data_IF_156540226470
#
_entry.id   IF_156540226470
#
_cell.length_a   1.000
_cell.length_b   1.000
_cell.length_c   1.000
_cell.angle_alpha   90.00
_cell.angle_beta   90.00
_cell.angle_gamma   90.00
#
_symmetry.space_group_name_H-M   'P 1'
#
loop_
_entity.id
_entity.type
_entity.pdbx_description
1 polymer ?
#
# COMPACT_ATOMS: atom_id res chain seq x y z
N UNK A 1 -5.63 15.27 -33.36
CA UNK A 1 -5.35 15.83 -32.33
C UNK A 1 -6.54 15.18 -31.12
N UNK A 2 -6.71 14.14 -30.29
CA UNK A 2 -7.42 13.71 -29.82
C UNK A 2 -8.00 15.11 -28.74
N UNK A 3 -9.42 15.16 -28.70
CA UNK A 3 -9.77 16.28 -27.71
C UNK A 3 -9.35 16.44 -26.34
N UNK A 4 -8.37 17.07 -25.54
CA UNK A 4 -8.03 16.95 -24.48
C UNK A 4 -8.83 17.10 -23.31
N UNK A 5 -10.27 16.99 -23.25
CA UNK A 5 -11.50 17.69 -22.11
C UNK A 5 -12.06 16.15 -21.75
N UNK A 6 -11.78 14.75 -22.93
CA UNK A 6 -12.15 13.99 -22.38
C UNK A 6 -11.21 13.76 -21.03
N UNK A 7 -12.38 13.39 -19.46
CA UNK A 7 -11.57 12.55 -18.53
C UNK A 7 -12.20 11.12 -18.10
N UNK A 8 -10.55 10.42 -18.20
CA UNK A 8 -10.62 8.80 -18.22
C UNK A 8 -11.62 8.56 -17.28
N UNK A 9 -12.81 7.41 -16.79
CA UNK A 9 -12.80 7.09 -15.76
C UNK A 9 -11.92 6.99 -14.24
N UNK A 10 -10.85 6.07 -14.56
CA UNK A 10 -10.04 6.12 -13.47
C UNK A 10 -8.85 7.11 -14.02
N UNK A 11 -8.11 7.60 -12.91
CA UNK A 11 -7.03 8.07 -12.86
C UNK A 11 -6.55 8.52 -11.48
N UNK A 12 -4.88 8.91 -11.21
CA UNK A 12 -4.90 8.70 -10.15
C UNK A 12 -4.15 7.96 -9.15
N UNK A 13 -3.57 8.33 -7.74
CA UNK A 13 -2.96 7.01 -7.32
C UNK A 13 -4.10 6.02 -6.53
N UNK A 14 -3.81 4.71 -7.15
CA UNK A 14 -4.93 3.44 -6.79
C UNK A 14 -4.26 2.66 -6.12
N UNK A 15 -4.72 2.53 -5.07
CA UNK A 15 -3.87 1.10 -3.67
C UNK A 15 -4.41 -0.02 -3.85
N UNK A 16 -3.52 -1.08 -4.44
CA UNK A 16 -3.84 -2.07 -4.57
C UNK A 16 -3.42 -2.46 -3.50
N UNK A 17 -4.42 -2.83 -2.26
CA UNK A 17 -4.66 -3.29 -0.94
C UNK A 17 -3.65 -4.46 -0.84
N UNK A 18 -2.95 -4.37 0.56
CA UNK A 18 -2.22 -5.45 1.04
C UNK A 18 -4.19 -6.62 1.42
N UNK A 19 -4.04 -7.69 2.01
CA UNK A 19 -5.42 -8.14 2.64
C UNK A 19 -4.55 -8.44 4.28
N UNK A 20 -4.50 -7.66 5.36
CA UNK A 20 -3.75 -8.11 6.35
C UNK A 20 -4.44 -9.52 7.53
N UNK A 21 -3.72 -10.30 7.55
CA UNK A 21 -3.74 -11.14 8.06
C UNK A 21 -3.31 -11.46 9.43
N UNK A 22 -4.04 -12.64 10.54
CA UNK A 22 -3.12 -12.62 12.15
C UNK A 22 -3.74 -13.74 12.20
N UNK A 23 -3.02 -14.14 12.80
CA UNK A 23 -3.21 -15.99 13.20
C UNK A 23 -3.95 -16.71 12.24
N UNK A 24 -3.46 -16.46 11.18
CA UNK A 24 -3.55 -17.28 9.87
C UNK A 24 -5.28 -16.79 9.45
N UNK A 25 -5.88 -15.91 10.08
CA UNK A 25 -7.21 -15.80 9.68
C UNK A 25 -6.61 -13.54 9.37
N UNK A 26 -8.26 -13.33 8.52
CA UNK A 26 -8.16 -12.26 7.81
C UNK A 26 -8.32 -11.03 9.08
N UNK A 27 -7.59 -9.95 9.21
CA UNK A 27 -7.65 -9.28 10.14
C UNK A 27 -7.99 -8.06 9.96
N UNK A 28 -9.60 -7.92 9.74
CA UNK A 28 -11.06 -6.87 9.42
C UNK A 28 -10.27 -5.66 10.09
N UNK A 29 -9.66 -5.39 11.49
CA UNK A 29 -9.37 -4.29 11.95
C UNK A 29 -8.29 -3.61 11.17
N UNK A 30 -7.18 -4.15 11.44
CA UNK A 30 -6.14 -3.93 10.72
C UNK A 30 -6.30 -2.93 9.12
N UNK A 31 -7.32 -4.42 8.22
CA UNK A 31 -8.06 -3.67 7.03
C UNK A 31 -8.50 -2.63 6.73
N UNK A 32 -10.39 -1.99 8.18
CA UNK A 32 -10.03 -0.88 8.02
C UNK A 32 -8.92 0.28 8.54
N UNK A 33 -8.37 0.21 9.08
CA UNK A 33 -7.41 0.92 9.95
C UNK A 33 -6.55 1.36 8.34
N UNK A 34 -6.04 0.27 8.02
CA UNK A 34 -5.28 0.70 6.33
C UNK A 34 -6.83 1.63 5.48
N UNK A 35 -7.76 1.53 5.19
CA UNK A 35 -8.38 2.10 4.08
C UNK A 35 -8.61 3.61 4.66
N UNK A 36 -8.77 3.86 6.08
CA UNK A 36 -8.63 5.14 6.63
C UNK A 36 -7.23 5.34 6.09
N UNK A 37 -5.96 5.38 6.32
CA UNK A 37 -5.27 5.42 6.21
C UNK A 37 -4.87 6.07 4.78
N UNK A 38 -5.43 5.28 3.94
CA UNK A 38 -5.07 4.99 2.47
C UNK A 38 -6.38 6.66 1.88
N UNK A 39 -7.27 6.92 2.51
CA UNK A 39 -8.22 8.13 2.30
C UNK A 39 -7.81 9.17 2.92
N UNK A 40 -7.51 8.96 4.14
CA UNK A 40 -6.79 10.52 4.47
C UNK A 40 -5.51 10.84 3.60
N UNK A 41 -4.55 10.18 3.20
CA UNK A 41 -3.28 10.39 2.03
C UNK A 41 -3.74 10.85 1.09
N UNK A 42 -5.19 10.68 0.18
CA UNK A 42 -5.70 11.51 -0.48
C UNK A 42 -5.64 10.46 -1.86
N UNK A 43 -5.47 9.14 -1.98
CA UNK A 43 -5.30 8.14 -2.55
C UNK A 43 -7.05 8.31 -3.17
N UNK A 44 -6.52 8.14 -4.88
CA UNK A 44 -8.21 8.56 -5.48
C UNK A 44 -8.58 7.03 -5.91
N UNK A 45 -8.66 6.19 -5.30
CA UNK A 45 -9.06 4.94 -5.12
C UNK A 45 -8.16 3.51 -4.90
N UNK A 46 -9.02 2.47 -4.57
CA UNK A 46 -8.40 0.98 -3.99
C UNK A 46 -8.66 0.10 -4.43
N UNK A 47 -8.22 -0.98 -4.58
CA UNK A 47 -8.08 -2.19 -5.49
C UNK A 47 -8.20 -3.17 -3.77
N UNK A 48 -8.99 -3.72 -3.16
CA UNK A 48 -9.48 -4.80 -2.52
C UNK A 48 -9.24 -5.81 -3.53
N UNK A 49 -8.75 -7.14 -2.71
CA UNK A 49 -8.54 -8.61 -3.28
C UNK A 49 -8.15 -8.71 -4.64
N UNK A 50 -6.63 -7.64 -5.15
CA UNK A 50 -5.97 -8.02 -6.53
C UNK A 50 -4.57 -8.99 -5.65
N UNK A 51 -3.71 -8.91 -6.90
CA UNK A 51 -2.26 -9.66 -6.51
C UNK A 51 -1.91 -9.41 -5.12
N UNK A 52 -1.83 -8.49 -4.78
CA UNK A 52 -1.10 -7.48 -3.49
C UNK A 52 -1.88 -8.21 -2.71
N UNK A 53 -2.95 -8.48 -2.71
CA UNK A 53 -4.46 -8.34 -1.84
C UNK A 53 -4.32 -9.96 -1.39
N UNK A 54 -3.79 -10.76 -2.20
CA UNK A 54 -3.80 -12.36 -2.24
C UNK A 54 -4.66 -13.59 -2.28
N UNK A 55 -5.02 -12.59 -2.93
CA UNK A 55 -6.32 -13.29 -3.81
C UNK A 55 -6.04 -14.87 -4.19
N UNK A 56 -4.88 -15.40 -4.37
CA UNK A 56 -5.12 -16.72 -4.63
C UNK A 56 -4.83 -17.43 -3.42
N UNK A 57 -4.98 -17.03 -1.66
CA UNK A 57 -4.98 -17.94 -0.97
C UNK A 57 -5.93 -17.58 0.15
N UNK A 58 -7.05 -16.40 -0.93
CA UNK A 58 -8.33 -16.47 0.00
C UNK A 58 -9.13 -17.68 -0.25
N UNK A 59 -9.93 -17.89 0.05
CA UNK A 59 -11.35 -19.05 0.42
C UNK A 59 -11.77 -17.47 -0.56
N UNK A 60 -13.31 -18.09 -1.63
CA UNK A 60 -14.31 -17.18 -1.85
C UNK A 60 -15.19 -16.59 -1.24
N UNK A 61 -14.93 -17.03 -0.09
CA UNK A 61 -15.75 -16.15 1.32
C UNK A 61 -14.79 -15.61 1.93
N UNK A 62 -13.96 -15.36 1.81
CA UNK A 62 -13.29 -14.23 2.57
C UNK A 62 -12.96 -13.25 1.57
N UNK A 63 -12.84 -13.23 -0.14
CA UNK A 63 -12.79 -12.70 -1.08
C UNK A 63 -13.96 -11.66 -0.74
N UNK A 64 -15.15 -12.40 -0.94
CA UNK A 64 -16.30 -11.84 -0.42
C UNK A 64 -16.40 -10.55 0.21
N UNK A 65 -16.30 -11.05 1.77
CA UNK A 65 -16.29 -10.40 2.72
C UNK A 65 -15.11 -9.21 3.01
N UNK A 66 -14.38 -9.55 2.09
CA UNK A 66 -12.81 -8.14 2.02
C UNK A 66 -13.43 -6.79 1.05
N UNK A 67 -14.05 -7.60 0.30
CA UNK A 67 -14.80 -6.76 -0.71
C UNK A 67 -15.74 -5.90 -0.41
N UNK A 68 -16.55 -6.48 0.50
CA UNK A 68 -18.37 -6.17 1.14
C UNK A 68 -17.33 -5.02 1.94
N UNK A 69 -16.33 -5.55 3.01
CA UNK A 69 -15.89 -4.46 4.03
C UNK A 69 -15.24 -3.10 3.01
N UNK A 70 -14.75 -3.80 1.74
CA UNK A 70 -13.93 -2.44 1.64
C UNK A 70 -14.68 -1.65 1.03
N UNK A 71 -15.75 -1.87 0.46
CA UNK A 71 -16.99 -0.91 -0.46
C UNK A 71 -17.54 -0.19 0.94
N UNK A 72 -18.30 -1.15 1.81
CA UNK A 72 -18.81 -0.51 3.06
C UNK A 72 -18.12 0.53 3.79
N UNK A 73 -16.74 -0.02 4.03
CA UNK A 73 -15.61 1.53 4.74
C UNK A 73 -15.67 2.40 3.80
N UNK A 74 -15.13 2.34 2.69
CA UNK A 74 -14.85 3.43 1.73
C UNK A 74 -16.01 4.79 1.69
N UNK A 75 -17.50 3.69 1.73
CA UNK A 75 -18.70 4.86 1.58
C UNK A 75 -18.52 5.92 0.45
N UNK A 76 -18.11 5.79 -0.69
CA UNK A 76 -18.27 6.27 -1.82
C UNK A 76 -17.41 7.80 -1.47
N UNK A 77 -16.25 7.39 -0.52
CA UNK A 77 -15.22 8.96 -0.64
C UNK A 77 -14.09 8.61 -1.60
N UNK A 78 -13.62 7.65 -2.38
CA UNK A 78 -12.77 7.13 -3.41
C UNK A 78 -13.53 5.95 -3.69
N UNK A 79 -12.91 5.63 -5.16
CA UNK A 79 -13.21 4.49 -5.63
C UNK A 79 -12.83 3.32 -5.83
N UNK A 80 -13.74 2.02 -5.70
CA UNK A 80 -13.61 0.91 -5.23
C UNK A 80 -13.27 0.19 -6.41
N UNK A 81 -12.22 -0.70 -6.96
CA UNK A 81 -12.57 -1.65 -7.67
C UNK A 81 -12.19 -2.98 -7.41
N UNK A 82 -13.27 -3.83 -7.57
CA UNK A 82 -12.79 -5.30 -6.97
C UNK A 82 -12.00 -6.09 -7.75
N UNK A 83 -10.70 -6.86 -6.96
CA UNK A 83 -10.32 -7.96 -7.87
C UNK A 83 -11.17 -9.23 -8.14
N UNK A 84 -11.51 -9.38 -9.31
CA UNK A 84 -12.40 -10.33 -10.19
C UNK A 84 -12.05 -10.89 -10.71
N UNK A 85 -10.81 -10.83 -11.37
CA UNK A 85 -9.90 -12.06 -12.20
C UNK A 85 -9.50 -13.20 -11.72
N UNK A 86 -10.13 -14.46 -12.56
CA UNK A 86 -9.06 -15.60 -12.27
C UNK A 86 -9.17 -15.93 -13.47
N UNK A 87 -8.51 -17.38 -13.52
CA UNK A 87 -7.98 -17.95 -15.28
C UNK A 87 -9.12 -18.86 -15.44
N UNK A 88 -10.10 -19.13 -14.55
CA UNK A 88 -11.60 -19.64 -14.91
C UNK A 88 -12.27 -18.47 -15.28
N UNK A 89 -13.09 -18.75 -16.18
CA UNK A 89 -14.26 -17.65 -16.41
C UNK A 89 -15.34 -17.80 -15.91
N UNK A 90 -15.50 -18.33 -16.22
CA UNK A 90 -16.88 -18.93 -14.79
C UNK A 90 -16.98 -18.54 -13.15
N UNK A 91 -15.67 -18.67 -12.65
CA UNK A 91 -15.51 -17.80 -11.28
C UNK A 91 -15.16 -16.32 -11.36
N UNK A 92 -14.70 -16.29 -12.83
CA UNK A 92 -14.56 -14.80 -12.98
C UNK A 92 -15.73 -13.79 -13.10
N UNK A 93 -16.80 -14.52 -13.89
CA UNK A 93 -18.71 -13.79 -13.85
C UNK A 93 -18.92 -13.88 -12.52
N UNK A 94 -18.73 -15.02 -11.51
CA UNK A 94 -19.22 -14.59 -9.86
C UNK A 94 -18.96 -13.68 -9.03
N UNK A 95 -17.23 -13.46 -9.82
CA UNK A 95 -16.71 -12.21 -8.45
C UNK A 95 -17.18 -11.74 -9.09
N UNK A 96 -17.76 -10.91 -10.52
CA UNK A 96 -18.10 -9.34 -10.83
C UNK A 96 -19.58 -9.15 -10.24
N UNK A 97 -20.76 -10.33 -10.72
CA UNK A 97 -21.53 -9.94 -10.15
C UNK A 97 -22.06 -9.91 -8.74
N UNK A 98 -20.73 -10.62 -7.83
CA UNK A 98 -20.86 -10.29 -6.46
C UNK A 98 -20.62 -8.77 -6.37
N UNK A 99 -19.42 -8.17 -6.70
CA UNK A 99 -18.22 -6.86 -6.94
C UNK A 99 -19.86 -6.03 -7.23
N UNK A 100 -20.26 -6.28 -8.29
CA UNK A 100 -21.40 -5.17 -8.61
C UNK A 100 -22.51 -5.20 -7.66
N UNK A 101 -23.33 -6.30 -7.06
CA UNK A 101 -24.41 -6.27 -5.96
C UNK A 101 -24.03 -5.62 -4.65
N UNK A 102 -22.57 -5.63 -4.36
CA UNK A 102 -21.88 -5.03 -2.79
C UNK A 102 -21.71 -3.30 -3.49
N UNK A 103 -21.61 -3.10 -4.66
CA UNK A 103 -21.46 -1.63 -4.92
C UNK A 103 -20.07 -1.06 -5.50
N UNK A 104 -19.27 -2.10 -5.70
CA UNK A 104 -17.98 -1.31 -6.21
C UNK A 104 -18.35 -0.79 -7.34
N UNK A 105 -16.86 0.57 -7.67
CA UNK A 105 -17.50 0.86 -8.83
C UNK A 105 -16.95 0.46 -10.12
N UNK A 106 -16.28 -0.48 -10.07
CA UNK A 106 -15.65 -1.02 -11.36
C UNK A 106 -15.03 -2.67 -10.24
N UNK A 107 -14.66 -3.87 -11.66
CA UNK A 107 -13.60 -4.48 -11.36
C UNK A 107 -12.24 -4.88 -12.25
N UNK A 108 -11.32 -5.25 -11.39
CA UNK A 108 -9.79 -5.55 -12.28
C UNK A 108 -9.56 -6.53 -12.54
N UNK A 109 -9.52 -6.99 -13.80
CA UNK A 109 -9.83 -8.44 -14.30
C UNK A 109 -8.61 -9.08 -14.90
N UNK A 110 -7.38 -9.86 -14.43
CA UNK A 110 -6.08 -10.27 -14.91
C UNK A 110 -6.41 -11.14 -15.96
N UNK A 111 -5.45 -10.83 -17.01
CA UNK A 111 -5.22 -12.40 -17.53
C UNK A 111 -5.45 -13.33 -17.20
N UNK A 112 -6.23 -14.59 -17.94
CA UNK A 112 -6.02 -16.09 -17.07
C UNK A 112 -4.16 -16.35 -17.24
N UNK A 113 -3.72 -16.60 -16.03
CA UNK A 113 -2.88 -17.12 -15.56
C UNK A 113 -2.80 -18.75 -15.42
N UNK A 114 -1.49 -19.39 -15.93
CA UNK A 114 -1.44 -21.10 -16.06
C UNK A 114 -1.77 -21.64 -17.12
N UNK A 115 -2.92 -21.32 -17.21
CA UNK A 115 -3.34 -22.44 -18.68
C UNK A 115 -3.28 -21.48 -20.12
N UNK A 116 -2.88 -20.67 -20.14
CA UNK A 116 -1.79 -20.03 -21.25
C UNK A 116 -2.97 -19.61 -22.61
N UNK A 117 -4.21 -18.55 -22.43
CA UNK A 117 -5.31 -19.06 -23.60
C UNK A 117 -4.34 -18.10 -25.10
N UNK A 118 -4.90 -18.36 -25.76
CA UNK A 118 -4.70 -17.42 -27.02
C UNK A 118 -5.18 -15.90 -27.13
N UNK A 119 -4.69 -14.89 -27.38
CA UNK A 119 -5.18 -13.91 -27.89
C UNK A 119 -7.00 -13.70 -28.37
N UNK A 120 -6.96 -14.96 -28.65
CA UNK A 120 -8.92 -14.94 -29.26
C UNK A 120 -9.72 -15.70 -28.10
N UNK A 121 -8.72 -16.34 -27.18
CA UNK A 121 -9.36 -16.78 -25.85
C UNK A 121 -9.39 -16.35 -25.23
N UNK A 122 -8.54 -14.81 -24.92
CA UNK A 122 -8.23 -13.79 -24.10
C UNK A 122 -9.62 -12.71 -24.48
N UNK A 123 -9.41 -12.72 -25.40
CA UNK A 123 -10.95 -11.27 -26.29
C UNK A 123 -12.21 -12.24 -25.71
N UNK A 124 -12.69 -13.27 -25.96
CA UNK A 124 -13.82 -14.44 -25.26
C UNK A 124 -14.06 -14.37 -24.00
N UNK A 125 -12.74 -14.63 -23.09
CA UNK A 125 -12.83 -14.34 -21.29
C UNK A 125 -13.52 -12.82 -21.01
N UNK A 126 -13.45 -11.90 -21.88
CA UNK A 126 -13.58 -10.33 -21.54
C UNK A 126 -14.75 -10.51 -22.10
N UNK A 127 -14.67 -10.60 -23.24
CA UNK A 127 -16.24 -10.17 -23.70
C UNK A 127 -17.23 -11.41 -22.99
N UNK A 128 -17.41 -12.51 -22.76
CA UNK A 128 -18.13 -13.16 -21.64
C UNK A 128 -18.54 -11.84 -20.63
N UNK A 129 -17.65 -11.72 -19.74
CA UNK A 129 -17.83 -10.95 -18.90
C UNK A 129 -18.39 -9.57 -19.19
N UNK A 130 -18.29 -8.67 -20.21
CA UNK A 130 -19.20 -7.53 -20.83
C UNK A 130 -20.07 -8.18 -21.12
N UNK A 131 -20.98 -8.66 -21.30
CA UNK A 131 -21.88 -9.58 -21.77
C UNK A 131 -23.08 -9.99 -20.78
N UNK A 132 -22.23 -10.32 -19.60
CA UNK A 132 -23.03 -11.16 -18.35
C UNK A 132 -23.28 -9.81 -17.53
N UNK A 133 -22.19 -9.23 -17.13
CA UNK A 133 -22.55 -8.09 -16.02
C UNK A 133 -22.02 -6.43 -16.57
N UNK A 134 -23.31 -5.36 -16.40
CA UNK A 134 -22.84 -4.57 -16.63
C UNK A 134 -22.00 -3.49 -15.15
N UNK A 135 -20.72 -3.82 -15.12
CA UNK A 135 -20.06 -3.18 -14.53
C UNK A 135 -18.81 -2.74 -15.21
N UNK A 136 -18.12 -1.37 -14.95
CA UNK A 136 -16.91 -0.72 -15.48
C UNK A 136 -15.91 -1.90 -15.59
N UNK A 137 -15.00 -2.29 -16.47
CA UNK A 137 -13.69 -3.20 -16.20
C UNK A 137 -12.55 -3.02 -16.54
N UNK A 138 -12.17 -3.12 -15.64
CA UNK A 138 -10.00 -2.35 -15.72
C UNK A 138 -9.78 -4.09 -16.23
N UNK A 139 -8.84 -4.21 -17.66
CA UNK A 139 -8.19 -5.03 -17.92
C UNK A 139 -6.83 -5.06 -17.14
N UNK A 140 -6.53 -6.32 -16.57
CA UNK A 140 -4.63 -6.38 -15.98
C UNK A 140 -4.24 -7.33 -16.47
N UNK A 141 -2.95 -6.88 -17.25
CA UNK A 141 -2.00 -7.63 -17.98
C UNK A 141 -0.30 -7.37 -17.29
N UNK A 142 0.35 -8.26 -16.93
CA UNK A 142 0.95 -8.68 -15.87
C UNK A 142 1.66 -9.90 -16.33
N UNK A 143 2.36 -10.16 -17.89
CA UNK A 143 3.05 -11.48 -18.26
C UNK A 143 4.20 -11.64 -17.40
N UNK A 144 4.85 -11.35 -16.66
CA UNK A 144 5.99 -11.95 -15.50
C UNK A 144 4.98 -12.96 -14.36
N UNK A 145 3.79 -12.41 -14.09
CA UNK A 145 2.91 -13.78 -13.43
C UNK A 145 1.86 -14.53 -14.23
N UNK A 146 1.40 -14.22 -15.26
CA UNK A 146 0.46 -15.11 -15.94
C UNK A 146 0.82 -15.72 -17.21
N UNK A 147 2.39 -15.49 -17.87
CA UNK A 147 3.03 -16.09 -18.91
C UNK A 147 1.98 -15.68 -20.37
N UNK A 148 1.21 -14.85 -19.89
CA UNK A 148 0.55 -14.03 -20.65
C UNK A 148 0.63 -12.80 -21.58
N UNK A 149 0.88 -12.21 -22.27
CA UNK A 149 0.95 -10.70 -22.64
C UNK A 149 -0.39 -10.80 -23.58
N UNK A 150 -1.03 -9.85 -23.14
CA UNK A 150 -2.28 -9.10 -23.99
C UNK A 150 -1.80 -8.54 -25.00
N UNK A 151 -2.14 -8.98 -26.09
CA UNK A 151 -1.25 -7.51 -27.09
C UNK A 151 -2.33 -6.11 -27.17
N UNK A 152 -1.87 -5.34 -27.87
CA UNK A 152 -2.21 -4.00 -28.00
C UNK A 152 -3.21 -3.97 -29.05
N UNK A 153 -2.96 -5.32 -29.98
CA UNK A 153 -5.13 -5.31 -31.22
C UNK A 153 -5.73 -6.35 -30.45
N UNK A 154 -5.35 -6.84 -29.14
CA UNK A 154 -6.68 -7.84 -28.56
C UNK A 154 -7.02 -7.01 -27.34
N UNK A 155 -6.22 -5.79 -26.92
CA UNK A 155 -6.60 -4.90 -25.86
C UNK A 155 -7.91 -3.75 -26.82
N UNK A 156 -7.30 -3.28 -28.27
CA UNK A 156 -8.01 -2.41 -29.02
C UNK A 156 -9.33 -2.76 -29.39
N UNK A 157 -9.18 -4.23 -29.56
CA UNK A 157 -10.61 -5.03 -30.22
C UNK A 157 -11.45 -4.98 -28.74
N UNK A 158 -11.01 -5.45 -27.69
CA UNK A 158 -11.65 -4.99 -26.15
C UNK A 158 -12.27 -3.98 -25.67
N UNK A 159 -11.90 -2.95 -26.17
CA UNK A 159 -11.47 -1.32 -25.70
C UNK A 159 -13.05 -1.28 -26.29
N UNK A 160 -13.30 -1.63 -27.63
CA UNK A 160 -14.59 -1.30 -28.36
C UNK A 160 -16.25 -1.59 -27.90
N UNK A 161 -15.54 -3.16 -26.36
CA UNK A 161 -16.64 -3.14 -25.87
C UNK A 161 -17.43 -1.85 -24.47
N UNK A 162 -18.79 -1.85 -24.66
CA UNK A 162 -19.23 -1.12 -23.65
C UNK A 162 -18.81 -0.95 -22.36
N UNK A 163 -18.13 -1.83 -21.33
CA UNK A 163 -17.84 -2.13 -20.12
C UNK A 163 -16.40 -1.77 -19.66
N UNK A 164 -15.74 -2.06 -21.39
CA UNK A 164 -14.05 -2.07 -20.86
C UNK A 164 -13.76 -0.77 -21.02
N UNK A 165 -13.17 -0.31 -19.81
CA UNK A 165 -13.28 1.01 -19.81
C UNK A 165 -11.51 1.10 -19.43
N UNK A 166 -10.79 0.55 -19.47
CA UNK A 166 -9.11 0.84 -19.09
C UNK A 166 -8.62 -0.58 -19.35
N UNK A 167 -7.39 -0.59 -18.91
CA UNK A 167 -5.78 -0.67 -18.16
C UNK A 167 -5.44 -0.79 -17.19
N UNK A 168 -5.11 -1.54 -16.35
CA UNK A 168 -3.60 -1.56 -15.74
C UNK A 168 -2.45 -2.84 -16.50
N UNK A 169 -2.00 -1.83 -16.54
CA UNK A 169 -0.46 -2.29 -17.02
C UNK A 169 0.59 -2.49 -16.71
N UNK A 170 1.14 -3.78 -15.96
CA UNK A 170 2.24 -3.73 -15.41
C UNK A 170 3.39 -4.55 -15.99
N UNK A 171 3.60 -4.36 -17.55
CA UNK A 171 5.33 -4.55 -18.18
C UNK A 171 5.93 -4.23 -18.17
N UNK A 172 5.70 -2.80 -17.27
CA UNK A 172 6.86 -1.67 -17.34
C UNK A 172 7.34 -1.11 -18.78
N UNK A 173 6.48 -0.94 -20.13
CA UNK A 173 7.15 -0.72 -20.76
C UNK A 173 6.13 0.65 -21.42
N UNK A 174 6.98 1.86 -21.23
CA UNK A 174 6.79 2.80 -21.65
C UNK A 174 6.30 3.32 -23.24
N UNK A 175 6.85 2.17 -24.06
CA UNK A 175 6.72 1.76 -25.25
C UNK A 175 5.09 1.83 -25.86
N UNK A 176 4.13 1.15 -25.11
CA UNK A 176 3.21 0.39 -24.89
C UNK A 176 1.88 1.17 -25.10
N UNK A 177 1.90 1.86 -23.78
CA UNK A 177 1.09 3.21 -23.87
C UNK A 177 0.74 3.95 -24.96
N UNK A 178 1.98 4.61 -25.62
CA UNK A 178 2.24 5.13 -26.93
C UNK A 178 0.90 4.39 -28.13
N UNK A 179 1.74 3.13 -28.17
CA UNK A 179 0.97 2.06 -29.27
C UNK A 179 -0.94 2.23 -28.83
N UNK A 180 -0.92 1.90 -27.78
CA UNK A 180 -2.25 1.31 -27.37
C UNK A 180 -3.20 2.64 -27.56
N UNK A 181 -3.03 4.25 -27.10
CA UNK A 181 -3.37 5.94 -27.64
C UNK A 181 -3.39 5.43 -29.15
N UNK A 182 -2.44 5.07 -30.11
CA UNK A 182 -3.05 5.11 -31.67
C UNK A 182 -4.11 4.47 -31.78
N UNK A 183 -4.90 3.14 -31.38
CA UNK A 183 -5.17 2.25 -31.44
C UNK A 183 -6.98 2.29 -31.12
N UNK A 184 -6.77 3.12 -29.93
CA UNK A 184 -8.07 3.02 -28.82
C UNK A 184 -8.24 4.68 -28.82
N UNK A 185 -9.85 4.78 -29.78
CA UNK A 185 -10.10 6.24 -29.49
C UNK A 185 -11.00 6.38 -28.04
N UNK A 186 -11.45 7.33 -27.54
CA UNK A 186 -12.25 7.49 -26.55
C UNK A 186 -11.99 8.21 -24.77
N UNK A 187 -12.39 7.49 -23.79
CA UNK A 187 -12.61 7.71 -22.86
C UNK A 187 -12.09 6.46 -22.26
N UNK A 188 -10.64 5.87 -22.51
CA UNK A 188 -10.16 4.93 -21.95
C UNK A 188 -9.11 5.37 -21.07
N UNK A 189 -9.21 4.12 -20.21
CA UNK A 189 -8.07 4.44 -18.71
C UNK A 189 -6.67 3.65 -18.48
N UNK A 190 -5.82 4.48 -18.95
CA UNK A 190 -4.50 3.93 -19.07
C UNK A 190 -3.87 4.37 -17.22
N UNK A 191 -3.61 2.82 -17.06
CA UNK A 191 -3.21 3.12 -15.69
C UNK A 191 -1.78 2.04 -15.28
N UNK A 192 -0.73 2.39 -15.07
CA UNK A 192 0.05 1.66 -14.95
C UNK A 192 0.63 0.50 -13.96
N UNK A 193 0.78 -0.90 -14.18
CA UNK A 193 0.90 -1.52 -12.97
C UNK A 193 2.25 -1.61 -12.23
N UNK A 194 2.85 -0.47 -12.55
CA UNK A 194 4.46 -1.00 -12.01
C UNK A 194 4.85 0.42 -11.73
N UNK A 195 5.22 0.75 -10.05
CA UNK A 195 5.45 1.89 -9.56
C UNK A 195 6.86 2.53 -10.31
N UNK A 196 8.00 2.16 -10.26
CA UNK A 196 9.05 2.80 -11.06
C UNK A 196 8.69 3.76 -12.27
N UNK A 197 7.95 3.19 -13.37
CA UNK A 197 7.45 3.84 -14.46
C UNK A 197 6.60 4.51 -14.56
N UNK A 198 6.06 5.06 -13.14
CA UNK A 198 4.52 6.02 -13.02
C UNK A 198 5.30 7.33 -13.87
N UNK A 199 6.28 7.84 -13.23
CA UNK A 199 6.81 9.24 -14.00
C UNK A 199 6.83 9.10 -15.60
N UNK A 200 7.22 8.57 -16.11
CA UNK A 200 7.56 7.80 -17.38
C UNK A 200 5.97 8.03 -18.11
N UNK A 201 5.63 6.68 -17.20
CA UNK A 201 3.93 6.47 -18.08
C UNK A 201 2.82 8.11 -18.08
N UNK A 202 3.06 8.60 -17.13
CA UNK A 202 2.22 9.61 -17.39
C UNK A 202 2.85 10.61 -18.22
N UNK A 203 4.27 10.53 -18.81
CA UNK A 203 5.00 11.72 -19.70
C UNK A 203 4.33 11.11 -20.97
N UNK A 204 3.79 9.90 -21.10
CA UNK A 204 3.42 9.38 -22.39
C UNK A 204 1.92 9.17 -22.70
N UNK A 205 1.53 10.00 -21.40
CA UNK A 205 -0.18 10.23 -21.49
C UNK A 205 -0.70 9.35 -20.78
N UNK A 206 -0.48 8.46 -19.98
CA UNK A 206 -0.99 7.57 -18.85
C UNK A 206 -1.91 8.79 -17.87
N UNK A 207 -2.74 7.87 -16.91
CA UNK A 207 -3.88 8.78 -16.21
C UNK A 207 -3.25 8.19 -14.77
N UNK A 208 -2.68 7.46 -14.23
CA UNK A 208 -2.32 6.84 -13.16
C UNK A 208 -1.97 5.84 -12.96
N UNK A 209 -1.91 5.25 -11.42
CA UNK A 209 -1.04 3.93 -11.02
C UNK A 209 -2.29 3.16 -10.37
N UNK A 210 -2.04 1.67 -10.18
CA UNK A 210 -2.68 1.01 -9.62
C UNK A 210 -1.71 0.48 -8.67
N UNK A 211 -1.02 0.99 -7.49
CA UNK A 211 0.54 0.68 -6.76
C UNK A 211 0.56 -0.17 -5.36
N UNK A 212 1.70 -0.63 -5.48
CA UNK A 212 2.15 -1.21 -4.25
C UNK A 212 2.50 -0.37 -2.69
N UNK A 213 3.24 0.20 -3.72
CA UNK A 213 4.05 1.61 -2.78
C UNK A 213 3.28 1.73 -2.21
N UNK A 214 1.92 2.56 -2.62
CA UNK A 214 1.17 3.52 -1.99
C UNK A 214 0.40 2.68 -0.53
N UNK A 215 0.85 1.51 -0.76
CA UNK A 215 -0.02 0.65 0.77
C UNK A 215 0.92 1.43 2.16
N UNK A 216 2.33 1.75 1.74
CA UNK A 216 3.49 2.13 2.89
C UNK A 216 3.61 3.44 2.73
N UNK A 217 3.82 4.30 1.53
CA UNK A 217 4.22 5.66 1.48
C UNK A 217 2.92 6.75 0.55
N UNK A 218 1.20 6.76 0.83
CA UNK A 218 0.21 6.63 0.26
C UNK A 218 0.23 7.94 -0.24
N UNK A 219 1.05 9.06 0.60
CA UNK A 219 0.87 10.26 0.53
C UNK A 219 2.46 11.30 -0.45
N UNK A 220 3.29 10.68 -0.25
CA UNK A 220 4.18 10.60 -1.04
C UNK A 220 4.34 10.22 -2.67
N UNK A 221 3.46 9.13 -2.74
CA UNK A 221 3.31 8.68 -4.24
C UNK A 221 1.91 9.72 -4.92
N UNK A 222 0.93 9.74 -3.83
CA UNK A 222 0.24 10.93 -4.49
C UNK A 222 1.09 12.66 -4.69
N UNK A 223 1.64 13.20 -3.81
CA UNK A 223 2.16 14.03 -4.18
C UNK A 223 3.36 13.85 -5.11
N UNK A 224 4.08 12.71 -5.92
CA UNK A 224 4.37 12.35 -6.86
C UNK A 224 3.53 12.74 -8.57
N UNK A 225 2.27 12.11 -7.73
CA UNK A 225 1.48 12.12 -9.13
C UNK A 225 1.10 13.51 -9.20
N UNK A 226 0.30 13.56 -8.47
CA UNK A 226 0.20 15.67 -8.12
C UNK A 226 0.49 16.67 -9.51
N UNK A 227 2.35 16.28 -8.90
CA UNK A 227 3.18 16.96 -9.80
C UNK A 227 3.34 16.77 -11.09
N UNK A 228 3.46 15.60 -11.11
CA UNK A 228 3.66 14.83 -13.02
C UNK A 228 2.22 15.95 -13.47
N UNK A 229 1.13 15.20 -12.69
CA UNK A 229 -0.24 15.62 -13.43
C UNK A 229 -0.40 17.38 -13.54
N UNK A 230 0.29 18.30 -12.86
CA UNK A 230 0.39 19.42 -12.82
C UNK A 230 1.70 19.79 -13.77
N UNK A 231 2.10 19.35 -14.68
CA UNK A 231 3.60 19.43 -15.26
C UNK A 231 4.39 19.69 -14.46
N UNK A 232 4.68 19.69 -13.41
CA UNK A 232 6.07 20.09 -12.45
C UNK A 232 6.57 18.43 -12.29
N UNK A 233 7.29 18.72 -13.47
CA UNK A 233 8.28 17.58 -13.49
C UNK A 233 9.62 17.23 -12.88
N UNK A 234 10.08 18.52 -12.19
CA UNK A 234 11.08 18.78 -11.56
C UNK A 234 10.73 17.95 -9.94
N UNK A 235 9.55 18.60 -9.57
CA UNK A 235 9.09 17.90 -8.01
C UNK A 235 8.59 16.68 -8.50
N UNK A 236 8.03 15.85 -9.50
CA UNK A 236 7.36 14.70 -9.96
C UNK A 236 9.46 13.86 -9.20
N UNK A 237 10.25 14.33 -10.51
CA UNK A 237 11.28 13.56 -10.01
C UNK A 237 12.17 13.88 -8.51
N UNK A 238 12.16 14.63 -7.79
CA UNK A 238 12.63 14.33 -6.16
C UNK A 238 11.76 13.41 -5.70
N UNK A 239 10.45 13.54 -5.88
CA UNK A 239 9.92 12.15 -5.66
C UNK A 239 10.01 10.94 -6.05
N UNK A 240 10.24 11.09 -6.94
CA UNK A 240 10.56 9.05 -7.45
C UNK A 240 11.34 8.82 -7.30
N UNK A 241 12.87 10.16 -7.14
CA UNK A 241 14.24 9.68 -6.49
C UNK A 241 14.09 9.36 -5.01
N UNK A 242 13.30 9.93 -4.15
CA UNK A 242 12.97 9.91 -3.23
C UNK A 242 12.34 8.02 -2.52
N UNK A 243 11.68 8.18 -3.73
CA UNK A 243 10.70 6.59 -3.71
C UNK A 243 11.03 5.67 -4.46
N UNK A 244 12.37 4.96 -5.34
CA UNK A 244 12.54 4.57 -6.44
C UNK A 244 13.04 3.41 -5.84
N UNK A 245 13.96 3.40 -4.54
CA UNK A 245 14.43 2.23 -3.63
C UNK A 245 13.27 1.61 -3.08
N UNK A 246 12.68 2.62 -2.37
CA UNK A 246 11.13 1.73 -2.03
C UNK A 246 10.53 1.13 -3.16
N UNK A 247 9.99 1.84 -4.22
CA UNK A 247 9.50 1.14 -5.19
C UNK A 247 10.31 -0.63 -5.67
N UNK A 248 11.32 -0.34 -5.47
CA UNK A 248 12.25 -1.92 -6.36
C UNK A 248 11.85 -2.75 -5.31
N UNK A 249 12.37 -2.08 -4.01
CA UNK A 249 12.66 -3.06 -2.22
C UNK A 249 11.22 -3.55 -2.20
N UNK A 250 10.31 -3.41 -2.56
CA UNK A 250 8.58 -4.21 -2.52
C UNK A 250 8.79 -5.31 -3.10
N UNK A 251 9.64 -5.53 -4.23
CA UNK A 251 9.79 -6.67 -5.24
C UNK A 251 10.48 -7.26 -4.77
N UNK A 252 11.94 -6.84 -4.26
CA UNK A 252 13.08 -7.98 -4.02
C UNK A 252 12.90 -8.90 -3.25
N UNK A 253 11.51 -9.44 -3.05
CA UNK A 253 11.48 -10.84 -2.23
C UNK A 253 10.15 -10.95 -3.28
N UNK A 254 9.11 -12.20 -2.72
CA UNK A 254 7.67 -12.48 -3.21
C UNK A 254 6.76 -10.91 -2.76
N UNK A 255 6.15 -10.23 -3.42
CA UNK A 255 5.17 -9.35 -2.89
C UNK A 255 4.47 -10.34 -2.96
N UNK A 256 3.51 -9.61 -1.88
CA UNK A 256 3.30 -8.74 -0.89
C UNK A 256 4.57 -8.71 0.23
N UNK A 257 5.20 -10.11 0.72
CA UNK A 257 5.90 -10.39 1.96
C UNK A 257 6.81 -9.01 1.90
N UNK A 258 7.47 -8.51 0.96
CA UNK A 258 8.48 -6.82 1.99
C UNK A 258 7.35 -6.44 2.02
N UNK A 259 6.39 -6.00 1.47
CA UNK A 259 5.29 -4.63 1.59
C UNK A 259 4.71 -5.06 3.10
N UNK A 260 4.34 -6.22 3.35
CA UNK A 260 3.65 -6.25 4.55
C UNK A 260 4.42 -6.01 5.63
N UNK A 261 6.19 -6.57 5.59
CA UNK A 261 7.25 -5.93 6.10
C UNK A 261 7.05 -4.81 6.36
N UNK A 262 7.56 -4.13 5.40
CA UNK A 262 7.38 -2.30 5.21
C UNK A 262 6.09 -1.89 6.27
N UNK A 263 4.85 -2.26 6.11
CA UNK A 263 3.46 -1.87 7.35
C UNK A 263 3.37 -2.58 8.66
N UNK A 264 4.40 -3.42 8.66
CA UNK A 264 4.41 -3.82 10.28
C UNK A 264 5.74 -3.16 10.91
N UNK A 265 6.44 -2.47 10.35
CA UNK A 265 7.25 -1.36 10.67
C UNK A 265 6.89 -0.27 11.06
N UNK A 266 5.80 0.29 10.29
CA UNK A 266 5.04 1.37 10.55
C UNK A 266 3.63 1.50 11.69
N UNK A 267 3.69 0.12 12.05
CA UNK A 267 2.34 -0.30 12.99
C UNK A 267 1.28 -0.41 12.05
N UNK A 268 1.11 -0.69 11.01
CA UNK A 268 -0.05 -0.57 9.71
C UNK A 268 -0.77 -2.00 10.31
N UNK A 269 -0.07 -3.07 10.09
CA UNK A 269 -0.65 -4.36 10.20
C UNK A 269 0.33 -5.39 10.28
N UNK A 270 0.08 -6.61 10.61
CA UNK A 270 1.42 -7.62 11.19
C UNK A 270 2.13 -7.88 9.76
N UNK A 271 3.17 -8.28 9.76
CA UNK A 271 4.08 -8.73 8.43
C UNK A 271 3.19 -10.63 7.67
N UNK A 272 2.63 -10.95 8.25
CA UNK A 272 1.71 -12.06 8.12
C UNK A 272 0.92 -12.65 6.48
N UNK A 273 1.81 -13.49 5.98
CA UNK A 273 1.59 -13.75 4.97
C UNK A 273 0.57 -15.05 5.02
N UNK A 274 -0.20 -15.92 3.48
CA UNK A 274 -0.15 -17.43 3.72
C UNK A 274 0.40 -18.16 2.74
N UNK A 275 0.77 -18.74 3.24
CA UNK A 275 1.03 -20.18 2.22
C UNK A 275 1.23 -19.94 0.74
N UNK A 276 1.43 -20.35 -0.32
CA UNK A 276 2.67 -20.61 -0.35
C UNK A 276 3.59 -19.22 -0.26
N UNK A 277 3.57 -17.78 0.02
CA UNK A 277 3.81 -16.69 0.48
C UNK A 277 4.85 -16.95 1.85
N UNK A 278 5.73 -16.86 1.77
CA UNK A 278 6.41 -16.88 3.07
C UNK A 278 7.21 -15.40 3.64
N UNK A 279 7.19 -15.13 4.94
CA UNK A 279 7.41 -13.63 5.22
C UNK A 279 9.21 -13.37 4.73
N UNK A 280 8.99 -11.92 4.20
CA UNK A 280 9.86 -11.43 4.17
C UNK A 280 11.40 -11.60 4.28
N UNK A 281 12.39 -12.09 3.28
CA UNK A 281 13.52 -12.75 4.14
C UNK A 281 14.48 -12.08 4.67
N UNK A 282 15.39 -12.61 5.72
CA UNK A 282 16.64 -11.98 6.65
C UNK A 282 17.18 -11.00 5.90
N UNK A 283 17.69 -11.55 4.08
CA UNK A 283 18.57 -10.74 3.36
C UNK A 283 17.88 -9.19 3.01
N UNK A 284 15.94 -9.24 2.66
CA UNK A 284 15.46 -8.27 2.30
C UNK A 284 15.17 -7.41 2.92
N UNK A 285 15.27 -7.67 4.68
CA UNK A 285 14.36 -6.89 5.54
C UNK A 285 15.49 -5.73 6.34
N UNK A 286 16.67 -5.44 5.92
CA UNK A 286 17.31 -4.60 6.04
C UNK A 286 17.32 -3.66 5.11
N UNK A 287 17.55 -4.30 3.68
CA UNK A 287 17.00 -2.93 2.58
C UNK A 287 15.43 -2.56 2.52
N UNK A 288 14.45 -2.99 2.95
CA UNK A 288 13.14 -2.75 3.19
C UNK A 288 12.95 -1.25 4.40
N UNK A 289 13.84 -1.33 5.39
CA UNK A 289 14.12 -0.62 6.44
C UNK A 289 15.04 0.93 6.18
N UNK A 290 15.77 0.52 5.22
CA UNK A 290 17.09 1.82 4.50
C UNK A 290 15.91 2.20 3.20
N UNK A 291 15.17 1.71 3.25
CA UNK A 291 13.82 2.68 1.69
C UNK A 291 13.00 2.98 2.66
N UNK A 292 12.36 2.68 3.89
CA UNK A 292 11.52 3.49 4.37
C UNK A 292 12.20 4.63 4.51
N UNK A 293 13.52 4.89 5.95
CA UNK A 293 13.93 5.92 5.98
C UNK A 293 14.26 6.37 4.97
N UNK A 294 15.33 6.21 3.71
CA UNK A 294 15.26 7.18 2.34
C UNK A 294 13.61 8.00 1.93
N UNK A 295 12.72 7.06 1.96
CA UNK A 295 11.48 7.56 1.91
C UNK A 295 10.71 8.83 2.54
N UNK A 296 11.70 8.75 3.86
CA UNK A 296 11.10 10.01 5.06
C UNK A 296 9.71 9.04 6.02
N UNK A 297 9.69 7.88 5.69
CA UNK A 297 8.99 7.24 6.85
C UNK A 297 9.70 6.79 7.89
N UNK A 298 8.96 7.01 9.10
CA UNK A 298 9.54 7.19 9.83
C UNK A 298 8.47 5.58 10.95
N UNK A 299 9.77 4.59 11.20
CA UNK A 299 9.05 3.36 11.88
C UNK A 299 9.10 3.27 13.14
N UNK A 300 7.94 2.51 14.00
CA UNK A 300 7.69 2.50 14.90
C UNK A 300 8.56 2.01 15.77
N UNK A 301 10.18 1.08 15.13
CA UNK A 301 10.79 0.64 15.57
C UNK A 301 12.29 1.44 15.49
N UNK A 302 12.41 2.03 16.58
CA UNK A 302 13.97 2.60 16.50
C UNK A 302 14.90 1.71 17.67
N UNK A 303 15.35 1.08 17.25
CA UNK A 303 16.51 0.18 18.06
C UNK A 303 17.24 1.14 18.28
N UNK A 304 16.80 1.31 19.96
CA UNK A 304 17.80 2.09 20.93
C UNK A 304 19.70 1.06 20.70
N UNK A 305 20.36 2.01 20.00
CA UNK A 305 21.65 1.25 20.02
C UNK A 305 22.40 0.98 21.79
N UNK A 306 23.02 -0.02 21.75
CA UNK A 306 23.57 -0.44 23.56
C UNK A 306 23.89 1.17 23.89
N UNK A 307 24.55 1.94 23.47
CA UNK A 307 25.37 2.74 23.70
C UNK A 307 24.42 4.12 23.73
N UNK A 308 23.12 4.37 23.26
CA UNK A 308 21.92 5.29 23.15
C UNK A 308 22.26 5.83 24.66
N UNK A 309 22.41 6.69 25.39
CA UNK A 309 22.04 7.18 26.56
C UNK A 309 20.37 7.88 26.31
N UNK A 310 19.40 7.64 27.15
CA UNK A 310 18.05 8.53 26.90
C UNK A 310 18.61 9.50 28.35
N UNK A 311 18.51 10.73 27.61
CA UNK A 311 18.25 11.80 28.72
C UNK A 311 16.92 11.71 29.73
N UNK A 312 16.82 11.43 31.47
CA UNK A 312 15.81 11.52 31.76
C UNK A 312 15.53 12.68 32.60
N UNK A 313 14.80 13.57 32.58
CA UNK A 313 14.66 14.76 33.64
C UNK A 313 14.44 14.30 35.32
N UNK A 314 15.30 14.57 35.73
CA UNK A 314 14.98 14.20 37.26
C UNK A 314 14.35 15.77 37.87
N UNK A 315 13.06 15.96 38.61
CA UNK A 315 13.17 17.00 39.38
C UNK A 315 13.16 16.39 41.00
N UNK A 316 13.67 17.74 41.71
CA UNK A 316 14.02 17.15 42.75
C UNK A 316 12.51 18.33 43.50
N UNK A 317 12.04 17.67 44.54
CA UNK A 317 11.17 18.29 45.16
C UNK A 317 11.48 18.77 46.61
N UNK A 318 12.53 19.82 46.80
CA UNK A 318 12.17 20.43 48.12
C UNK A 318 11.47 21.74 48.42
N UNK A 319 10.59 21.53 49.73
CA UNK A 319 9.85 22.62 50.10
C UNK A 319 8.43 23.15 49.10
N UNK A 320 8.05 22.04 47.76
CA UNK A 320 7.26 22.34 46.97
C UNK A 320 7.58 23.00 45.60
N UNK A 321 9.18 23.90 45.71
CA UNK A 321 9.16 24.56 44.34
C UNK A 321 10.09 23.80 43.52
N UNK A 322 9.83 24.06 42.12
CA UNK A 322 10.63 23.46 41.17
C UNK A 322 11.80 23.70 40.48
N UNK A 323 12.84 22.63 40.10
CA UNK A 323 13.86 23.15 40.04
C UNK A 323 14.59 22.74 38.76
N UNK A 324 15.30 23.64 37.91
CA UNK A 324 15.57 22.78 36.82
C UNK A 324 16.54 21.61 36.94
N UNK A 325 16.89 20.33 36.12
CA UNK A 325 17.78 19.68 36.14
C UNK A 325 19.01 19.87 35.34
N UNK A 326 19.01 21.12 34.65
CA UNK A 326 20.72 21.63 34.95
C UNK A 326 21.20 22.10 35.82
N UNK A 327 20.27 22.25 37.05
CA UNK A 327 20.97 22.67 38.63
C UNK A 327 21.76 21.15 39.53
N UNK A 328 21.13 20.12 38.51
CA UNK A 328 21.71 18.95 39.45
C UNK A 328 22.79 18.13 39.32
N UNK A 329 23.78 18.91 38.42
CA UNK A 329 25.02 17.97 38.28
C UNK A 329 25.65 17.67 39.36
N UNK A 330 25.19 18.51 40.60
CA UNK A 330 26.26 18.41 42.06
C UNK A 330 26.07 16.74 42.65
N UNK A 331 25.18 15.61 42.29
CA UNK A 331 24.91 14.84 42.68
C UNK A 331 25.59 13.06 42.46
N UNK A 332 26.32 13.62 41.31
CA UNK A 332 27.71 12.18 40.94
C UNK A 332 26.89 10.87 40.20
N UNK A 333 25.75 11.12 39.95
CA UNK A 333 25.03 10.08 39.37
C UNK A 333 24.62 10.41 37.80
N UNK A 334 25.45 9.64 36.08
CA UNK A 334 25.48 10.18 34.92
C UNK A 334 24.79 9.48 34.24
N UNK A 335 24.88 7.58 34.79
CA UNK A 335 23.50 6.63 33.89
C UNK A 335 22.99 5.84 34.67
N UNK A 336 21.92 5.28 34.46
CA UNK A 336 21.36 4.57 34.80
C UNK A 336 20.80 3.49 33.79
N UNK A 337 21.22 2.04 34.32
CA UNK A 337 20.91 0.62 33.44
C UNK A 337 19.20 0.32 33.53
N UNK A 338 18.82 0.41 32.05
CA UNK A 338 17.50 0.53 32.33
C UNK A 338 16.62 -0.73 32.62
N UNK A 339 17.60 -1.85 32.43
CA UNK A 339 16.53 -3.37 32.28
C UNK A 339 16.07 -3.76 33.45
N UNK A 340 16.58 -3.41 34.79
CA UNK A 340 16.21 -3.53 35.93
C UNK A 340 14.93 -2.32 36.47
N UNK A 341 14.71 -0.81 36.44
CA UNK A 341 14.08 -0.11 37.28
C UNK A 341 12.53 0.35 37.07
N UNK A 342 12.37 0.26 35.53
CA UNK A 342 11.04 0.65 34.84
C UNK A 342 10.27 -0.05 34.94
N UNK A 343 9.97 -1.89 34.81
CA UNK A 343 9.69 -2.54 34.86
C UNK A 343 8.95 -2.57 36.55
N UNK A 344 9.72 -2.32 37.38
CA UNK A 344 9.49 -1.95 38.89
C UNK A 344 8.58 -1.04 38.98
N UNK A 345 8.86 0.21 38.34
CA UNK A 345 8.16 1.50 38.28
C UNK A 345 6.91 1.58 37.91
N UNK A 346 6.80 0.89 36.26
CA UNK A 346 5.03 0.91 35.15
C UNK A 346 4.05 -0.15 36.48
N UNK A 347 4.69 -1.08 37.23
CA UNK A 347 3.62 -1.59 37.58
C UNK A 347 2.89 -1.30 39.15
N UNK A 348 3.61 -0.47 39.76
CA UNK A 348 3.18 0.23 41.02
C UNK A 348 2.73 1.94 41.05
N UNK A 349 2.59 2.01 39.58
CA UNK A 349 2.21 3.36 39.42
C UNK A 349 2.86 4.39 40.31
N UNK A 350 3.45 4.51 40.49
CA UNK A 350 4.56 5.23 41.49
C UNK A 350 5.79 5.81 40.41
N UNK A 351 5.23 7.38 40.61
CA UNK A 351 6.24 8.37 39.80
C UNK A 351 7.42 8.72 40.59
N UNK A 352 7.75 8.32 42.22
CA UNK A 352 8.41 8.66 43.22
C UNK A 352 9.61 7.54 43.46
N UNK A 353 10.63 8.07 43.30
CA UNK A 353 12.12 7.12 43.93
C UNK A 353 12.60 7.74 45.14
N UNK A 354 12.94 7.47 46.45
CA UNK A 354 13.39 8.03 47.46
C UNK A 354 14.86 7.06 47.54
N UNK A 355 15.63 8.21 47.14
CA UNK A 355 17.08 8.41 47.39
C UNK A 355 17.86 8.51 48.97
N UNK A 356 18.26 7.76 49.75
CA UNK A 356 18.13 8.28 51.07
C UNK A 356 17.17 8.87 51.95
N UNK A 357 17.38 10.44 51.80
CA UNK A 357 17.12 11.60 52.72
C UNK A 357 16.40 12.40 51.55
N UNK A 358 16.55 12.15 50.00
CA UNK A 358 15.74 13.02 49.29
C UNK A 358 14.57 11.55 48.77
N UNK A 359 13.69 12.49 48.07
CA UNK A 359 12.40 11.95 47.32
C UNK A 359 12.21 12.60 45.71
N UNK A 360 12.44 12.13 44.54
CA UNK A 360 12.43 12.76 43.38
C UNK A 360 11.47 12.11 42.64
N UNK A 361 10.88 12.80 41.84
CA UNK A 361 9.95 12.63 40.70
C UNK A 361 10.30 12.43 39.66
N UNK A 362 10.03 11.14 38.91
CA UNK A 362 10.61 11.16 37.78
C UNK A 362 9.07 11.20 36.63
N UNK A 363 9.75 12.36 35.73
CA UNK A 363 8.52 11.93 34.25
C UNK A 363 9.26 11.72 33.16
N UNK A 364 8.47 10.81 32.54
CA UNK A 364 9.28 10.42 31.06
C UNK A 364 8.56 11.88 29.94
N UNK A 365 9.91 12.38 29.44
CA UNK A 365 9.29 13.87 27.97
C UNK A 365 8.79 12.61 26.92
N UNK A 366 7.86 13.37 26.28
CA UNK A 366 6.81 12.75 25.52
C UNK A 366 7.66 12.48 24.11
N UNK A 367 7.36 11.24 24.48
CA UNK A 367 7.78 9.97 23.31
C UNK A 367 7.06 8.59 23.07
N UNK A 368 7.39 8.25 22.11
CA UNK A 368 6.74 6.86 22.22
C UNK A 368 8.01 5.86 22.76
N UNK A 369 7.73 5.20 23.82
CA UNK A 369 8.85 4.10 24.75
C UNK A 369 7.77 3.18 24.82
N UNK A 370 8.53 1.45 24.43
CA UNK A 370 7.99 0.61 24.40
C UNK A 370 8.98 -0.10 25.48
N UNK A 371 8.42 -1.18 26.31
CA UNK A 371 8.82 -1.79 27.07
C UNK A 371 9.87 -2.87 27.04
#
# INVERSE_FOLDING_TARGET
MTDTSAQPLFRGVITALVTPFKNGEVDYAAFEKLIELQIAAGVHGVVPVGTTGETSTLSMEEHRKVVELCVRKVGGRIKVIAGAGSNNTAETLELAHHAKAVGADAVLVVAPYYNKPSQEGLYQHFKALNDSVQIPVLLYNVPGRTVVDMSNDTIARLAKLPNIVGIKDATGDLERISQQRLLIDGDFSYISGDDPTLLGYLAHGGHGVISVTSNVAPAQVVAMYEAAAQGAFDTARQWQDKLITLHKVLFADSSPSPTKYAMSRLGICTDEVRLPIVACSQGVRPLVDQALALAGLETTVRQLSRDETISLVFEKLKNGEIIDAKQLELAGASEYDIRGGVDAARRQNMNVVSLGHSTFKWQLQPGIYEE
#
